data_IF_111598251694
#
_entry.id   IF_111598251694
#
_cell.length_a   1.000
_cell.length_b   1.000
_cell.length_c   1.000
_cell.angle_alpha   90.00
_cell.angle_beta   90.00
_cell.angle_gamma   90.00
#
_symmetry.space_group_name_H-M   'P 1'
#
loop_
_entity.id
_entity.type
_entity.pdbx_description
1 polymer ?
#
# COMPACT_ATOMS: atom_id res chain seq x y z
N UNK A 1 9.00 7.43 -21.35
CA UNK A 1 7.73 6.53 -20.52
C UNK A 1 7.04 7.49 -19.15
N UNK A 2 5.88 7.76 -18.97
CA UNK A 2 5.73 8.54 -17.86
C UNK A 2 5.07 7.42 -16.66
N UNK A 3 5.07 8.03 -15.22
CA UNK A 3 4.84 6.78 -14.57
C UNK A 3 3.37 6.16 -14.73
N UNK A 4 2.20 7.56 -15.60
CA UNK A 4 0.96 6.90 -15.60
C UNK A 4 1.28 5.53 -16.69
N UNK A 5 2.27 5.56 -17.55
CA UNK A 5 2.49 4.74 -18.98
C UNK A 5 3.14 3.45 -18.03
N UNK A 6 3.57 3.19 -17.36
CA UNK A 6 4.48 2.23 -16.91
C UNK A 6 4.25 1.84 -15.33
N UNK A 7 3.33 2.18 -14.42
CA UNK A 7 2.71 1.38 -13.31
C UNK A 7 0.74 2.29 -13.40
N UNK A 8 0.39 1.25 -13.25
CA UNK A 8 -1.25 0.94 -12.80
C UNK A 8 -1.14 1.53 -12.02
N UNK A 9 -0.81 1.46 -10.52
CA UNK A 9 -0.90 1.46 -9.18
C UNK A 9 0.29 1.77 -8.42
N UNK A 10 0.29 3.49 -7.39
CA UNK A 10 0.72 3.88 -6.71
C UNK A 10 0.83 2.87 -5.14
N UNK A 11 1.57 2.26 -4.26
CA UNK A 11 1.27 2.09 -3.25
C UNK A 11 2.44 2.50 -2.15
N UNK A 12 1.51 2.36 -0.75
CA UNK A 12 2.50 3.13 0.45
C UNK A 12 2.58 2.65 1.57
N UNK A 13 3.68 1.92 1.98
CA UNK A 13 3.72 1.37 3.45
C UNK A 13 3.57 2.35 4.53
N UNK A 14 2.88 2.58 5.07
CA UNK A 14 2.54 3.47 6.15
C UNK A 14 3.27 2.47 7.80
N UNK A 15 4.41 2.93 8.20
CA UNK A 15 4.93 2.49 9.15
C UNK A 15 4.98 2.48 10.28
N UNK A 16 4.57 2.10 11.54
CA UNK A 16 4.73 2.69 13.46
C UNK A 16 5.24 1.86 13.70
N UNK A 17 6.42 2.40 14.70
CA UNK A 17 6.36 1.05 15.34
C UNK A 17 7.20 0.07 14.92
N UNK A 18 6.68 -1.11 14.66
CA UNK A 18 6.98 -2.66 14.47
C UNK A 18 5.58 -2.80 13.28
N UNK A 19 4.46 -2.37 13.08
CA UNK A 19 3.43 -2.35 12.62
C UNK A 19 3.10 -1.54 11.16
N UNK A 20 2.67 -2.29 10.41
CA UNK A 20 2.41 -1.38 9.30
C UNK A 20 0.79 -1.98 8.92
N UNK A 21 0.60 -0.68 8.49
CA UNK A 21 -1.24 -0.43 7.98
C UNK A 21 -1.41 -1.40 6.70
N UNK A 22 -2.48 -1.83 6.90
CA UNK A 22 -3.32 -2.36 5.61
C UNK A 22 -4.63 -2.39 5.57
N UNK A 23 -4.84 -2.27 4.43
CA UNK A 23 -6.38 -2.18 3.97
C UNK A 23 -7.05 -2.85 3.72
N UNK A 24 -8.55 -2.92 3.72
CA UNK A 24 -9.39 -3.91 2.79
C UNK A 24 -9.97 -2.73 1.99
N UNK A 25 -9.70 -2.83 0.62
CA UNK A 25 -10.53 -2.14 -0.39
C UNK A 25 -12.09 -2.30 -0.35
N UNK A 26 -13.15 -2.30 -0.89
CA UNK A 26 -14.09 -2.37 -1.52
C UNK A 26 -13.59 -2.94 -2.97
N UNK A 27 -14.46 -4.68 -3.03
CA UNK A 27 -14.42 -5.42 -4.26
C UNK A 27 -15.61 -5.97 -4.76
N UNK A 28 -15.59 -5.77 -6.03
CA UNK A 28 -16.88 -6.08 -6.65
C UNK A 28 -16.08 -7.66 -6.99
N UNK A 29 -15.30 -8.12 -7.05
CA UNK A 29 -14.61 -9.56 -7.33
C UNK A 29 -14.19 -10.28 -5.82
N UNK A 30 -15.50 -11.32 -6.16
CA UNK A 30 -15.06 -12.13 -5.00
C UNK A 30 -14.30 -13.05 -4.37
N UNK A 31 -13.27 -13.07 -5.60
CA UNK A 31 -11.71 -13.85 -4.68
C UNK A 31 -10.86 -12.41 -4.24
N UNK A 32 -11.04 -11.29 -4.57
CA UNK A 32 -10.51 -10.25 -4.02
C UNK A 32 -11.14 -9.57 -2.77
N UNK A 33 -12.33 -9.75 -2.45
CA UNK A 33 -12.81 -9.92 -0.88
C UNK A 33 -12.58 -9.88 -0.04
N UNK A 34 -12.33 -9.16 1.54
CA UNK A 34 -11.87 -9.34 2.15
C UNK A 34 -10.73 -9.56 2.60
N UNK A 35 -9.84 -9.19 1.60
CA UNK A 35 -8.51 -9.86 1.34
C UNK A 35 -7.61 -7.90 1.65
N UNK A 36 -6.26 -8.14 2.56
CA UNK A 36 -5.57 -6.68 3.01
C UNK A 36 -4.79 -6.92 1.68
N UNK A 37 -4.24 -4.88 1.90
CA UNK A 37 -3.36 -4.39 0.89
C UNK A 37 -2.92 -3.66 1.28
N UNK A 38 -2.16 -2.87 0.17
CA UNK A 38 -1.16 -1.37 0.62
C UNK A 38 -2.36 -0.66 0.35
N UNK A 39 -2.55 0.44 1.45
CA UNK A 39 -2.78 1.87 0.47
C UNK A 39 -2.44 2.41 -0.66
N UNK A 40 -3.01 3.03 -1.15
CA UNK A 40 -2.98 3.34 -2.63
C UNK A 40 -3.94 3.69 -3.45
N UNK A 41 -3.28 3.79 -4.82
CA UNK A 41 -4.09 3.68 -6.18
C UNK A 41 -3.75 4.02 -7.37
N UNK A 42 -5.06 4.10 -8.30
CA UNK A 42 -4.00 4.26 -9.56
C UNK A 42 -3.53 5.97 -9.87
N UNK A 43 -2.52 5.92 -10.42
CA UNK A 43 -2.25 6.90 -10.79
C UNK A 43 -2.77 7.59 -12.29
N UNK A 44 -2.92 9.24 -11.89
CA UNK A 44 -3.78 9.63 -13.19
C UNK A 44 -2.57 10.26 -14.04
N UNK A 45 -3.19 10.07 -15.05
CA UNK A 45 -2.72 11.31 -16.31
C UNK A 45 -1.83 12.25 -16.13
N UNK A 46 -0.40 12.50 -15.73
CA UNK A 46 0.28 13.41 -15.74
C UNK A 46 0.78 13.68 -14.01
N UNK A 47 0.48 12.24 -13.06
CA UNK A 47 0.95 12.93 -12.10
C UNK A 47 2.05 11.61 -12.07
N UNK A 48 3.27 12.03 -11.04
CA UNK A 48 4.33 10.81 -11.00
C UNK A 48 3.91 9.99 -9.71
N UNK A 49 4.77 8.76 -9.92
CA UNK A 49 3.97 7.42 -8.87
C UNK A 49 3.82 8.26 -7.42
N UNK A 50 5.17 8.92 -6.93
CA UNK A 50 4.69 9.80 -5.99
C UNK A 50 3.65 10.28 -5.54
N UNK A 51 3.46 11.40 -6.92
CA UNK A 51 2.11 12.08 -6.23
C UNK A 51 0.94 11.33 -6.13
N UNK A 52 0.55 10.22 -6.96
CA UNK A 52 -0.14 9.72 -6.54
C UNK A 52 -0.37 8.73 -5.33
N UNK A 53 0.06 8.26 -4.84
CA UNK A 53 0.70 7.61 -4.11
C UNK A 53 0.47 8.72 -2.30
N UNK A 54 0.81 10.14 -2.87
CA UNK A 54 0.62 10.72 -1.43
C UNK A 54 -1.00 11.45 -1.83
N UNK A 55 -1.46 11.67 -2.91
CA UNK A 55 -2.72 11.72 -3.08
C UNK A 55 -3.67 10.27 -2.66
N UNK A 56 -3.46 9.66 -2.83
CA UNK A 56 -4.50 8.51 -2.73
C UNK A 56 -4.45 7.97 -0.79
N UNK A 57 -3.60 8.25 -0.66
CA UNK A 57 -2.87 8.38 1.16
C UNK A 57 -4.05 9.04 1.49
N UNK A 58 -4.10 10.34 1.24
CA UNK A 58 -4.52 11.45 1.87
C UNK A 58 -6.12 11.10 1.76
N UNK A 59 -6.51 10.79 0.63
CA UNK A 59 -8.08 10.61 -0.34
C UNK A 59 -8.28 9.46 0.94
N UNK A 60 -7.61 8.11 1.00
CA UNK A 60 -8.10 7.03 1.70
C UNK A 60 -8.15 7.00 3.30
N UNK A 61 -7.11 7.95 3.96
CA UNK A 61 -6.92 7.97 5.51
C UNK A 61 -7.04 8.88 5.75
N UNK A 62 -7.14 10.26 4.72
CA UNK A 62 -6.98 11.54 5.99
C UNK A 62 -5.18 11.39 6.68
N UNK A 63 -4.05 11.05 5.92
CA UNK A 63 -2.71 10.93 6.38
C UNK A 63 -2.13 12.05 5.21
N UNK A 64 -1.00 13.05 5.61
CA UNK A 64 0.05 13.59 4.71
C UNK A 64 1.55 13.08 5.11
N UNK A 65 1.74 12.56 3.96
CA UNK A 65 2.70 11.70 4.10
C UNK A 65 4.27 12.61 3.94
N UNK A 66 4.98 12.17 5.03
CA UNK A 66 6.54 12.80 4.64
C UNK A 66 7.54 12.15 4.19
N UNK A 67 8.78 12.14 4.04
CA UNK A 67 9.63 11.39 3.35
C UNK A 67 8.96 10.36 3.12
N UNK A 68 9.61 9.98 1.37
CA UNK A 68 9.29 8.50 1.07
C UNK A 68 9.97 8.07 0.84
N UNK A 69 10.45 6.54 1.01
CA UNK A 69 11.68 5.57 0.54
C UNK A 69 10.72 5.01 -0.76
N UNK A 70 11.64 4.78 -1.84
CA UNK A 70 11.44 3.96 -3.02
C UNK A 70 11.54 2.08 -2.58
N UNK A 71 10.75 1.28 -2.50
CA UNK A 71 10.20 -0.05 -2.49
C UNK A 71 10.23 -1.18 -3.60
N UNK A 72 11.09 -0.12 -4.64
CA UNK A 72 10.40 -1.11 -6.06
C UNK A 72 9.34 -1.21 -6.54
N UNK A 73 9.45 -1.99 -7.57
CA UNK A 73 8.32 -2.06 -8.34
C UNK A 73 7.75 -4.01 -8.39
N UNK A 74 6.29 -4.01 -8.56
CA UNK A 74 5.98 -5.33 -8.64
C UNK A 74 4.84 -5.90 -9.45
N UNK A 75 4.73 -7.07 -9.75
CA UNK A 75 3.59 -7.30 -10.81
C UNK A 75 2.35 -7.91 -10.03
N UNK A 76 1.45 -7.76 -10.91
CA UNK A 76 0.26 -8.64 -10.39
C UNK A 76 -0.94 -8.38 -11.59
N UNK A 77 -1.51 -8.87 -11.95
CA UNK A 77 -2.53 -9.28 -13.01
C UNK A 77 -2.08 -8.25 -14.23
N UNK A 78 -0.68 -8.63 -14.56
CA UNK A 78 -0.42 -8.43 -15.82
C UNK A 78 -0.36 -7.00 -15.69
N UNK A 79 0.19 -6.14 -14.46
CA UNK A 79 0.69 -4.79 -14.07
C UNK A 79 1.25 -4.51 -13.65
N UNK A 80 2.00 -3.60 -13.42
CA UNK A 80 3.43 -3.23 -12.43
C UNK A 80 2.62 -2.11 -11.75
N UNK A 81 3.19 -2.11 -10.23
CA UNK A 81 2.80 -1.48 -9.19
C UNK A 81 3.95 -0.72 -8.52
N UNK A 82 3.86 0.15 -8.96
CA UNK A 82 4.79 0.91 -7.70
C UNK A 82 4.95 0.95 -6.38
N UNK A 83 5.94 0.90 -4.86
CA UNK A 83 5.46 0.92 -3.84
C UNK A 83 6.48 1.84 -3.11
N UNK A 84 6.42 2.31 -1.95
CA UNK A 84 6.69 3.31 -1.79
C UNK A 84 6.55 3.03 0.41
N UNK A 85 7.57 3.47 1.19
CA UNK A 85 7.45 3.52 2.59
C UNK A 85 7.40 4.52 2.99
N UNK A 86 7.10 5.22 4.03
CA UNK A 86 6.77 5.87 4.67
C UNK A 86 6.72 5.65 6.36
N UNK A 87 7.26 6.51 7.30
CA UNK A 87 7.18 5.94 8.57
C UNK A 87 5.92 7.37 8.63
N UNK A 88 4.69 6.54 9.94
CA UNK A 88 3.91 7.18 10.21
C UNK A 88 4.01 7.68 11.96
N UNK A 89 3.92 8.85 11.88
CA UNK A 89 4.05 8.55 14.09
C UNK A 89 3.22 8.90 14.57
N UNK A 90 1.87 9.32 13.42
CA UNK A 90 0.37 9.63 14.37
C UNK A 90 -0.65 8.43 14.26
N UNK A 91 -2.15 8.87 14.43
CA UNK A 91 -3.07 7.97 14.09
C UNK A 91 -3.72 8.10 12.98
N UNK A 92 -3.97 6.83 12.63
CA UNK A 92 -4.99 6.83 11.54
C UNK A 92 -6.70 6.95 11.93
N UNK A 93 -7.34 7.96 12.24
CA UNK A 93 -8.55 8.05 12.71
C UNK A 93 -9.79 8.46 12.04
N UNK A 94 -9.37 7.95 11.26
CA UNK A 94 -11.10 7.75 9.71
C UNK A 94 -10.59 7.12 8.55
N UNK A 95 -11.26 6.48 8.00
CA UNK A 95 -10.88 5.91 6.21
C UNK A 95 -12.02 6.74 5.37
N UNK A 96 -11.91 6.56 4.03
CA UNK A 96 -13.03 6.45 3.70
C UNK A 96 -13.58 5.47 3.07
N UNK A 97 -14.79 5.65 3.87
CA UNK A 97 -15.99 4.11 3.94
C UNK A 97 -16.14 3.86 2.17
N UNK A 98 -15.83 4.66 1.32
CA UNK A 98 -16.64 4.63 -0.39
C UNK A 98 -15.40 3.87 -0.71
N UNK A 99 -14.04 3.44 -0.21
CA UNK A 99 -12.97 3.09 -0.98
C UNK A 99 -12.43 1.94 0.17
N UNK A 100 -12.47 1.73 1.26
CA UNK A 100 -12.25 0.99 2.23
C UNK A 100 -13.48 0.50 3.29
N UNK A 101 -13.29 -1.02 3.43
CA UNK A 101 -13.93 -1.24 3.98
C UNK A 101 -13.43 -1.84 5.78
N UNK A 102 -12.25 -1.87 6.08
CA UNK A 102 -11.56 -1.80 7.27
C UNK A 102 -10.16 -1.50 6.91
N UNK A 103 -9.36 -1.11 8.20
CA UNK A 103 -8.45 -0.81 8.22
C UNK A 103 -7.30 -1.47 9.29
N UNK A 104 -6.19 -2.05 9.09
CA UNK A 104 -5.77 -2.51 10.39
C UNK A 104 -4.11 -2.27 10.86
N UNK A 105 -3.85 -2.40 11.82
CA UNK A 105 -2.24 -2.30 12.00
C UNK A 105 -1.82 -4.18 12.46
N UNK A 106 -0.66 -4.57 11.85
CA UNK A 106 -0.02 -5.45 11.38
C UNK A 106 1.31 -5.81 11.98
N UNK A 107 1.63 -6.29 12.40
CA UNK A 107 3.01 -6.79 12.60
C UNK A 107 3.62 -7.55 11.10
N UNK A 108 5.22 -7.86 11.17
CA UNK A 108 5.69 -8.57 10.12
C UNK A 108 4.91 -10.37 10.23
N UNK A 109 5.41 -10.67 11.20
CA UNK A 109 4.84 -12.05 11.24
C UNK A 109 2.69 -12.22 11.16
N UNK A 110 1.85 -11.27 11.08
CA UNK A 110 0.66 -11.14 11.18
C UNK A 110 0.73 -11.15 9.26
N UNK A 111 1.70 -10.42 9.26
CA UNK A 111 1.44 -10.00 7.49
C UNK A 111 2.14 -11.38 7.09
N UNK A 112 3.26 -12.36 7.41
CA UNK A 112 3.33 -13.51 6.93
C UNK A 112 1.94 -14.18 7.06
N UNK A 113 2.07 -14.17 7.98
CA UNK A 113 0.42 -15.27 8.01
C UNK A 113 -0.83 -15.34 7.15
N UNK A 114 -1.00 -13.63 6.55
CA UNK A 114 -2.08 -13.56 6.07
C UNK A 114 -1.82 -14.09 4.58
N UNK A 115 -0.17 -13.90 3.97
CA UNK A 115 0.30 -14.48 2.77
C UNK A 115 0.33 -15.89 3.09
N UNK A 116 0.45 -16.56 3.93
CA UNK A 116 0.54 -18.33 3.89
C UNK A 116 -0.92 -18.67 3.80
N UNK A 117 -2.20 -17.75 4.39
CA UNK A 117 -3.21 -18.05 4.04
C UNK A 117 -4.27 -17.57 2.97
N UNK A 118 -3.38 -16.95 1.77
CA UNK A 118 -4.20 -16.19 0.84
C UNK A 118 -5.02 -15.10 1.01
N UNK A 119 -4.33 -14.38 1.75
CA UNK A 119 -5.66 -13.11 2.40
C UNK A 119 -4.95 -11.58 2.01
N UNK A 120 -4.02 -12.04 1.19
CA UNK A 120 -3.28 -10.53 1.29
C UNK A 120 -3.49 -10.40 -0.45
N UNK A 121 -3.85 -9.33 -1.02
CA UNK A 121 -4.85 -8.70 -2.13
C UNK A 121 -3.97 -8.82 -3.35
N UNK A 122 -2.63 -8.53 -3.18
CA UNK A 122 -1.97 -8.96 -4.57
C UNK A 122 -0.70 -10.22 -4.79
N UNK A 123 -0.35 -10.16 -2.96
CA UNK A 123 0.84 -11.19 -2.65
C UNK A 123 1.89 -10.62 -2.76
N UNK A 124 2.21 -9.77 -3.78
CA UNK A 124 3.57 -8.70 -3.17
C UNK A 124 3.70 -7.88 -1.80
N UNK A 125 2.75 -7.88 -0.86
CA UNK A 125 2.75 -6.69 -0.12
C UNK A 125 3.87 -7.50 1.00
N UNK A 126 4.30 -8.68 1.68
CA UNK A 126 4.96 -9.21 2.25
C UNK A 126 6.33 -9.05 1.74
N UNK A 127 6.35 -9.33 0.96
CA UNK A 127 8.25 -8.77 -0.28
C UNK A 127 8.52 -7.30 -0.49
N UNK A 128 6.93 -6.46 -0.59
CA UNK A 128 7.26 -5.04 -0.38
C UNK A 128 7.52 -4.33 0.66
N UNK A 129 6.70 -5.18 1.89
CA UNK A 129 7.41 -4.74 3.17
C UNK A 129 9.32 -4.92 3.49
N UNK A 130 9.54 -5.86 3.50
CA UNK A 130 10.88 -6.50 3.27
C UNK A 130 11.67 -6.19 2.53
N UNK A 131 11.39 -5.32 1.20
CA UNK A 131 12.41 -4.53 0.72
C UNK A 131 12.33 -3.05 1.49
N UNK A 132 11.35 -2.40 1.78
CA UNK A 132 11.51 -1.31 2.94
C UNK A 132 12.34 -1.46 4.00
N UNK A 133 11.95 -2.34 4.71
CA UNK A 133 12.88 -3.07 5.87
C UNK A 133 14.43 -3.05 5.57
N UNK A 134 14.97 -3.68 4.63
CA UNK A 134 16.30 -3.65 4.31
C UNK A 134 17.00 -2.39 4.09
N UNK A 135 16.11 -1.83 3.43
CA UNK A 135 16.65 0.11 2.90
C UNK A 135 17.14 0.93 4.35
N UNK A 136 16.08 0.43 5.48
CA UNK A 136 15.90 1.26 7.04
C UNK A 136 17.22 0.80 7.48
N UNK A 137 17.93 0.03 6.88
CA UNK A 137 18.53 -0.67 8.24
C UNK A 137 20.66 -0.39 6.75
N UNK A 138 20.36 0.24 6.38
CA UNK A 138 21.27 0.25 5.39
C UNK A 138 22.18 1.96 5.84
#
# INVERSE_FOLDING_TARGET
MTDYEAFRTARCILWSGERFLLAVHHSYLPLSRGRWGLPGGRIERGETAEQAARREVAEELGVELGELTDCGEYRYKGARHKVFGARFDGNVVSFDDNEIERIGWHSLADVAALQRDGRLHAGFEYEAIHAFLRRLTV
#
